data_IF_370460334290
#
_entry.id   IF_370460334290
#
_cell.length_a   1.000
_cell.length_b   1.000
_cell.length_c   1.000
_cell.angle_alpha   90.00
_cell.angle_beta   90.00
_cell.angle_gamma   90.00
#
_symmetry.space_group_name_H-M   'P 1'
#
loop_
_entity.id
_entity.type
_entity.pdbx_description
1 polymer ?
#
# COMPACT_ATOMS: atom_id res chain seq x y z
N UNK A 1 -15.54 -1.20 -8.55
CA UNK A 1 -14.11 -1.07 -7.37
C UNK A 1 -12.94 -0.85 -8.96
N UNK A 2 -12.70 0.33 -9.45
CA UNK A 2 -11.74 0.48 -10.41
C UNK A 2 -10.34 -0.44 -10.24
N UNK A 3 -10.01 -1.27 -11.35
CA UNK A 3 -8.51 -1.90 -11.56
C UNK A 3 -7.39 -1.46 -11.73
N UNK A 4 -6.38 -1.56 -10.98
CA UNK A 4 -4.74 -1.12 -11.85
C UNK A 4 -4.06 -2.25 -11.66
N UNK A 5 -3.05 -2.01 -12.56
CA UNK A 5 -1.63 -2.66 -12.82
C UNK A 5 -0.81 -1.98 -11.96
N UNK A 6 0.33 -1.82 -11.58
CA UNK A 6 1.93 -0.94 -11.26
C UNK A 6 2.81 -1.18 -12.36
N UNK A 7 3.23 -0.45 -13.09
CA UNK A 7 4.27 -0.57 -14.26
C UNK A 7 5.32 0.47 -13.79
N UNK A 8 6.33 0.28 -13.72
CA UNK A 8 7.33 1.46 -13.39
C UNK A 8 7.10 2.34 -12.27
N UNK A 9 6.34 1.77 -11.54
CA UNK A 9 5.67 2.13 -10.13
C UNK A 9 4.46 3.55 -10.62
N UNK A 10 3.97 3.55 -11.55
CA UNK A 10 2.98 4.16 -12.32
C UNK A 10 1.31 3.30 -12.49
N UNK A 11 0.83 3.77 -11.81
CA UNK A 11 -0.82 3.01 -11.19
C UNK A 11 -0.99 3.16 -13.21
N UNK A 12 -1.45 2.07 -13.50
CA UNK A 12 -2.34 1.97 -14.69
C UNK A 12 -3.40 1.13 -14.35
N UNK A 13 -4.69 1.97 -14.95
CA UNK A 13 -5.81 1.29 -15.18
C UNK A 13 -6.07 0.26 -16.39
N UNK A 14 -6.33 -1.46 -15.66
CA UNK A 14 -6.38 -2.41 -16.11
C UNK A 14 -8.00 -2.93 -16.33
N UNK A 15 -8.55 -2.82 -17.34
CA UNK A 15 -10.17 -3.08 -17.76
C UNK A 15 -9.99 -4.23 -17.74
N UNK A 16 -9.44 -5.35 -18.01
CA UNK A 16 -9.78 -6.47 -18.30
C UNK A 16 -9.08 -7.31 -17.03
N UNK A 17 -10.33 -7.99 -16.60
CA UNK A 17 -10.28 -8.90 -15.11
C UNK A 17 -9.51 -10.33 -15.40
N UNK A 18 -9.33 -10.93 -16.65
CA UNK A 18 -8.52 -11.87 -16.62
C UNK A 18 -6.90 -11.19 -16.97
N UNK A 19 -6.68 -10.11 -17.03
CA UNK A 19 -4.99 -9.36 -17.23
C UNK A 19 -5.03 -9.13 -15.87
N UNK A 20 -5.69 -8.32 -15.34
CA UNK A 20 -5.41 -7.65 -14.32
C UNK A 20 -5.49 -8.64 -13.05
N UNK A 21 -6.58 -10.03 -13.25
CA UNK A 21 -6.10 -11.11 -11.59
C UNK A 21 -4.53 -11.40 -12.40
N UNK A 22 -3.99 -12.02 -13.28
CA UNK A 22 -3.09 -12.60 -13.82
C UNK A 22 -1.94 -11.61 -13.25
N UNK A 23 -2.27 -10.63 -13.68
CA UNK A 23 -0.66 -9.59 -12.84
C UNK A 23 -0.73 -9.67 -11.49
N UNK A 24 -2.00 -9.81 -10.73
CA UNK A 24 -2.34 -9.38 -9.63
C UNK A 24 -1.83 -10.57 -8.64
N UNK A 25 -1.66 -11.95 -9.35
CA UNK A 25 -1.34 -13.21 -8.40
C UNK A 25 0.25 -12.98 -8.13
N UNK A 26 0.83 -12.54 -9.17
CA UNK A 26 2.45 -12.67 -9.10
C UNK A 26 3.11 -11.15 -9.06
N UNK A 27 2.34 -10.45 -9.19
CA UNK A 27 3.18 -9.00 -9.11
C UNK A 27 3.44 -8.33 -7.32
N UNK A 28 4.65 -8.14 -7.76
CA UNK A 28 5.46 -7.68 -6.32
C UNK A 28 4.82 -6.39 -5.92
N UNK A 29 4.01 -5.97 -5.14
CA UNK A 29 3.06 -4.76 -4.73
C UNK A 29 3.34 -4.17 -3.19
N UNK A 30 4.59 -5.01 -2.83
CA UNK A 30 5.55 -4.30 -1.67
C UNK A 30 6.23 -2.70 -2.22
N UNK A 31 5.68 -1.71 -2.07
CA UNK A 31 6.66 -0.21 -2.16
C UNK A 31 7.79 -0.43 -1.12
N UNK A 32 7.54 -0.40 0.33
CA UNK A 32 8.40 -0.12 1.46
C UNK A 32 8.19 -1.23 2.68
N UNK A 33 8.97 -1.20 3.07
CA UNK A 33 8.85 -2.22 4.22
C UNK A 33 10.30 -2.49 5.27
N UNK A 34 9.65 -1.77 6.84
CA UNK A 34 10.73 -1.77 8.15
C UNK A 34 10.32 -2.07 8.84
N UNK A 35 11.04 -2.54 10.04
CA UNK A 35 10.26 -3.38 10.83
C UNK A 35 11.19 -3.26 12.28
N UNK A 36 11.01 -2.94 13.70
CA UNK A 36 12.03 -3.42 14.91
C UNK A 36 11.39 -4.09 15.34
N UNK A 37 11.52 -5.19 16.95
CA UNK A 37 11.72 -5.83 17.53
C UNK A 37 9.55 -6.33 17.88
N UNK A 38 9.34 -4.66 18.29
CA UNK A 38 7.89 -4.45 18.43
C UNK A 38 6.95 -4.20 17.02
N UNK A 39 7.55 -3.94 16.28
CA UNK A 39 6.42 -3.49 15.12
C UNK A 39 6.85 -3.39 13.94
N UNK A 40 6.32 -3.82 12.94
CA UNK A 40 6.46 -3.57 11.29
C UNK A 40 5.82 -2.76 10.97
N UNK A 41 6.21 -2.00 9.84
CA UNK A 41 5.46 -1.27 8.88
C UNK A 41 5.12 -1.19 7.43
N UNK A 42 4.43 -1.63 6.43
CA UNK A 42 4.52 -2.15 5.85
C UNK A 42 3.89 -1.24 4.66
N UNK A 43 4.31 -0.36 3.59
CA UNK A 43 3.65 -0.20 2.42
C UNK A 43 3.25 -0.99 1.23
N UNK A 44 2.34 -0.80 0.45
CA UNK A 44 2.01 -1.64 -0.66
C UNK A 44 0.62 -0.83 -1.46
N UNK A 45 1.23 -1.23 -2.78
CA UNK A 45 -0.16 -0.88 -3.84
C UNK A 45 -1.19 -1.72 -3.84
N UNK A 46 -2.29 -1.66 -3.36
CA UNK A 46 -3.68 -1.90 -3.82
C UNK A 46 -4.17 -2.68 -4.67
N UNK A 47 -3.54 -2.50 -5.94
CA UNK A 47 -3.74 -2.64 -7.06
C UNK A 47 -5.86 -2.24 -7.43
N UNK A 48 -6.30 -2.02 -6.64
CA UNK A 48 -7.85 -1.85 -5.74
C UNK A 48 -8.04 -0.17 -5.78
N UNK A 49 -8.77 0.50 -6.33
CA UNK A 49 -9.22 1.64 -6.16
C UNK A 49 -10.20 1.41 -4.40
N UNK A 50 -9.51 1.73 -3.30
CA UNK A 50 -10.59 2.03 -2.04
C UNK A 50 -11.09 3.42 -1.87
N UNK A 51 -11.25 4.38 -2.99
CA UNK A 51 -11.63 5.40 -2.45
C UNK A 51 -13.33 5.27 -2.64
N UNK A 52 -14.16 5.22 -1.60
CA UNK A 52 -15.67 4.73 -2.20
C UNK A 52 -16.67 6.13 -2.68
N UNK A 53 -16.00 7.44 -2.37
CA UNK A 53 -16.64 8.42 -2.86
C UNK A 53 -16.63 9.32 -3.83
N UNK A 54 -16.63 10.86 -3.89
CA UNK A 54 -15.83 11.83 -4.62
C UNK A 54 -13.97 11.84 -4.63
N UNK A 55 -13.57 12.12 -6.11
CA UNK A 55 -12.11 11.95 -5.61
C UNK A 55 -11.41 11.14 -6.29
N UNK A 56 -9.86 11.45 -5.98
CA UNK A 56 -8.73 10.90 -7.23
C UNK A 56 -8.52 8.92 -6.48
N UNK A 57 -8.30 8.02 -6.89
CA UNK A 57 -8.11 6.36 -6.55
C UNK A 57 -7.18 6.53 -5.45
N UNK A 58 -7.56 5.79 -4.08
CA UNK A 58 -6.79 5.61 -3.49
C UNK A 58 -5.79 3.79 -3.53
N UNK A 59 -4.91 4.02 -3.90
CA UNK A 59 -4.44 2.98 -4.66
C UNK A 59 -3.33 2.58 -3.99
N UNK A 60 -2.52 3.18 -2.78
CA UNK A 60 -1.55 2.65 -1.66
C UNK A 60 -2.02 2.97 -0.48
N UNK A 61 -1.51 1.95 0.78
CA UNK A 61 -1.73 2.18 1.97
C UNK A 61 -0.44 1.47 2.65
N UNK A 62 -0.12 2.39 3.67
CA UNK A 62 1.06 2.27 4.78
C UNK A 62 -0.01 1.69 6.22
N UNK A 63 0.26 0.17 6.41
CA UNK A 63 -0.06 -0.35 7.64
C UNK A 63 1.22 -0.61 8.37
N UNK A 64 1.02 -0.13 10.19
CA UNK A 64 1.51 -0.71 11.51
C UNK A 64 0.86 -1.75 11.96
N UNK A 65 1.67 -2.75 11.79
CA UNK A 65 1.47 -4.07 13.17
C UNK A 65 2.32 -4.08 14.23
N UNK A 66 1.75 -4.79 15.66
CA UNK A 66 2.44 -4.82 16.36
C UNK A 66 3.27 -6.62 15.73
N UNK A 67 4.25 -6.77 15.99
CA UNK A 67 5.00 -8.23 15.89
C UNK A 67 4.69 -8.85 16.48
N UNK A 68 4.15 -10.30 15.79
CA UNK A 68 3.53 -11.43 15.96
C UNK A 68 1.98 -11.20 15.89
N UNK A 69 1.62 -10.01 15.40
CA UNK A 69 -0.03 -9.90 15.73
C UNK A 69 -0.90 -9.77 14.28
N UNK A 70 -2.09 -9.98 13.56
CA UNK A 70 -2.44 -9.25 12.42
C UNK A 70 -3.54 -7.93 12.61
N UNK A 71 -3.31 -7.80 14.00
CA UNK A 71 -4.27 -6.23 13.75
C UNK A 71 -3.49 -5.41 14.23
N UNK A 72 -3.99 -4.38 12.70
CA UNK A 72 -3.34 -3.17 12.73
C UNK A 72 -3.32 -2.32 13.67
N UNK A 73 -2.21 -1.41 13.91
CA UNK A 73 -2.23 -0.23 15.03
C UNK A 73 -1.93 1.14 14.17
N UNK A 74 -1.87 1.56 13.09
CA UNK A 74 -2.10 2.47 12.01
C UNK A 74 -2.67 2.80 10.82
N UNK A 75 -3.28 2.93 9.77
CA UNK A 75 -3.20 2.54 8.62
C UNK A 75 -3.61 3.51 7.79
N UNK A 76 -3.16 4.52 6.87
CA UNK A 76 -3.11 5.67 5.82
C UNK A 76 -2.78 5.11 4.70
N UNK A 77 -3.77 5.92 4.01
CA UNK A 77 -4.05 5.39 2.70
C UNK A 77 -3.44 6.70 1.84
N UNK A 78 -2.92 6.44 0.49
CA UNK A 78 -2.26 8.04 -0.38
C UNK A 78 -3.22 7.37 -1.72
N UNK A 79 -3.01 7.89 -2.75
CA UNK A 79 -3.08 8.22 -4.18
C UNK A 79 -1.91 8.23 -4.92
N UNK A 80 -1.20 8.49 -4.36
CA UNK A 80 0.19 8.48 -5.19
C UNK A 80 1.66 7.50 -4.47
N UNK A 81 2.34 6.85 -5.15
CA UNK A 81 3.58 6.01 -4.65
C UNK A 81 4.40 6.49 -3.90
N UNK A 82 4.93 8.30 -4.14
CA UNK A 82 5.50 9.42 -3.83
C UNK A 82 4.66 9.16 -2.20
N UNK A 83 3.42 9.73 -1.87
CA UNK A 83 2.77 9.93 -0.82
C UNK A 83 3.15 8.90 -0.05
N UNK A 84 2.86 8.06 -0.66
CA UNK A 84 3.14 6.93 0.22
C UNK A 84 4.32 6.93 0.86
N UNK A 85 5.59 6.75 0.22
CA UNK A 85 6.63 6.20 0.44
C UNK A 85 6.89 7.65 1.55
N UNK A 86 6.25 8.45 1.55
CA UNK A 86 6.88 9.85 2.52
C UNK A 86 5.42 9.89 3.81
N UNK A 87 4.97 9.05 4.14
CA UNK A 87 3.94 8.91 4.70
C UNK A 87 4.52 7.47 5.29
N UNK A 88 5.02 6.65 4.66
CA UNK A 88 5.56 5.45 5.72
C UNK A 88 7.39 5.87 6.00
N UNK A 89 7.62 6.45 5.66
CA UNK A 89 8.78 7.37 6.43
C UNK A 89 8.42 8.49 7.69
N UNK A 90 7.10 8.72 7.87
CA UNK A 90 6.54 9.32 9.16
C UNK A 90 6.08 8.14 10.04
N UNK A 91 5.80 7.54 9.54
CA UNK A 91 5.36 6.45 10.18
C UNK A 91 6.52 5.59 11.55
N UNK A 92 7.40 5.30 10.36
CA UNK A 92 8.82 4.50 10.65
C UNK A 92 9.30 5.60 11.78
N UNK A 93 9.34 6.60 11.56
CA UNK A 93 9.85 7.63 12.76
C UNK A 93 9.18 7.59 14.17
N UNK A 94 7.61 7.19 13.82
CA UNK A 94 7.11 7.52 14.90
C UNK A 94 6.51 6.10 15.57
N UNK A 95 6.75 4.91 14.98
CA UNK A 95 6.45 3.33 15.51
C UNK A 95 8.07 2.67 15.77
N UNK A 96 8.75 2.78 14.85
CA UNK A 96 10.24 2.29 14.83
C UNK A 96 11.52 2.86 15.77
N UNK A 97 11.02 3.83 16.80
CA UNK A 97 12.12 4.31 17.52
C UNK A 97 12.34 3.03 18.33
N UNK A 98 14.08 3.63 18.54
CA UNK A 98 14.47 2.90 19.84
C UNK A 98 13.58 2.34 21.16
#
# INVERSE_FOLDING_TARGET
MNRYTLVDGIPTPEPCILKWGAWFETADRRVAFDSNENYRVSTVFLALNHNFGDGPPILFETMVFKEGSSHDEDCRRYATQEEAKKGHAELVKEWLTE
#
